data_IF_136626722324
#
_entry.id   IF_136626722324
#
_cell.length_a   1.000
_cell.length_b   1.000
_cell.length_c   1.000
_cell.angle_alpha   90.00
_cell.angle_beta   90.00
_cell.angle_gamma   90.00
#
_symmetry.space_group_name_H-M   'P 1'
#
loop_
_entity.id
_entity.type
_entity.pdbx_description
1 polymer ?
#
# COMPACT_ATOMS: atom_id res chain seq x y z
N UNK A 1 64.69 41.40 14.60
CA UNK A 1 64.01 40.88 13.86
C UNK A 1 63.93 39.65 13.49
N UNK A 2 62.58 38.78 13.64
CA UNK A 2 60.98 38.59 14.08
C UNK A 2 61.03 37.12 14.68
N UNK A 3 60.29 36.56 15.44
CA UNK A 3 59.55 35.77 15.64
C UNK A 3 58.95 34.64 14.70
N UNK A 4 58.42 33.74 14.35
CA UNK A 4 57.41 33.14 13.77
C UNK A 4 57.00 31.95 14.16
N UNK A 5 56.02 31.55 15.15
CA UNK A 5 55.20 30.73 15.49
C UNK A 5 54.32 29.73 14.78
N UNK A 6 54.80 28.58 14.63
CA UNK A 6 54.58 27.34 13.57
C UNK A 6 52.81 27.17 14.28
N UNK A 7 52.04 27.46 13.98
CA UNK A 7 50.01 27.02 14.37
C UNK A 7 49.95 26.08 14.03
N UNK A 8 49.54 25.25 15.09
CA UNK A 8 49.10 23.60 15.04
C UNK A 8 47.58 24.04 14.58
N UNK A 9 46.84 23.60 13.37
CA UNK A 9 45.60 23.60 13.24
C UNK A 9 44.96 22.72 13.57
N UNK A 10 44.05 22.38 14.68
CA UNK A 10 43.23 21.40 15.30
C UNK A 10 42.07 21.53 14.17
N UNK A 11 42.28 20.14 13.41
CA UNK A 11 41.04 19.68 12.93
C UNK A 11 40.14 19.23 13.70
N UNK A 12 38.86 19.76 14.21
CA UNK A 12 37.41 19.58 14.78
C UNK A 12 36.77 18.77 13.40
N UNK A 13 36.76 17.25 13.70
CA UNK A 13 35.78 16.61 12.88
C UNK A 13 34.46 16.76 13.66
N UNK A 14 33.58 17.22 13.11
CA UNK A 14 32.31 17.14 13.50
C UNK A 14 31.73 15.96 13.09
N UNK A 15 31.49 15.12 13.90
CA UNK A 15 31.06 14.00 13.95
C UNK A 15 29.52 14.12 13.53
N UNK A 16 28.93 14.32 12.20
CA UNK A 16 27.57 13.88 11.77
C UNK A 16 27.30 12.60 12.24
N UNK A 17 26.05 12.80 13.00
CA UNK A 17 26.08 11.34 13.77
C UNK A 17 25.28 10.73 12.34
N UNK A 18 25.71 9.39 12.59
CA UNK A 18 25.43 7.88 11.32
C UNK A 18 24.41 7.85 10.90
N UNK A 19 23.08 8.59 11.35
CA UNK A 19 21.87 8.95 10.95
C UNK A 19 21.23 8.75 9.51
N UNK A 20 22.72 9.07 8.68
CA UNK A 20 22.29 9.57 7.43
C UNK A 20 22.63 8.26 6.43
N UNK A 21 22.89 7.05 7.06
CA UNK A 21 23.97 6.22 6.16
C UNK A 21 22.22 4.99 6.30
N UNK A 22 21.75 4.87 7.16
CA UNK A 22 20.13 3.84 7.61
C UNK A 22 18.86 4.40 7.08
N UNK A 23 19.04 5.60 6.45
CA UNK A 23 18.17 6.32 5.49
C UNK A 23 17.96 4.82 4.64
N UNK A 24 17.08 3.92 4.94
CA UNK A 24 16.45 2.72 3.69
C UNK A 24 16.14 3.53 2.75
N UNK A 25 16.44 2.92 1.40
CA UNK A 25 16.19 3.67 0.18
C UNK A 25 14.87 4.33 0.23
N UNK A 26 14.49 5.42 0.38
CA UNK A 26 13.16 5.81 0.66
C UNK A 26 12.23 5.72 -1.18
N UNK A 27 12.69 5.42 -1.90
CA UNK A 27 12.43 4.87 -3.72
C UNK A 27 11.33 3.98 -3.29
N UNK A 28 11.58 2.87 -2.24
CA UNK A 28 10.87 2.36 -2.05
C UNK A 28 9.90 1.82 -1.09
N UNK A 29 9.59 2.87 -0.48
CA UNK A 29 8.61 3.53 0.53
C UNK A 29 7.08 3.91 -0.19
N UNK A 30 6.18 3.56 0.32
CA UNK A 30 4.63 3.63 -0.05
C UNK A 30 4.13 4.32 0.80
N UNK A 31 3.45 5.91 1.11
CA UNK A 31 3.20 6.50 2.25
C UNK A 31 1.26 6.10 1.81
N UNK A 32 0.67 5.96 2.88
CA UNK A 32 -0.78 5.78 3.44
C UNK A 32 -1.67 6.10 1.94
N UNK A 33 -1.31 7.46 2.16
CA UNK A 33 -2.25 8.70 1.43
C UNK A 33 -2.29 8.55 0.14
N UNK A 34 -0.76 7.74 -0.32
CA UNK A 34 -1.24 7.40 -2.10
C UNK A 34 -2.28 5.82 -2.65
N UNK A 35 -2.64 5.69 -0.97
CA UNK A 35 -3.24 3.94 -1.34
C UNK A 35 -4.56 4.65 -0.85
N UNK A 36 -5.09 5.37 0.11
CA UNK A 36 -6.30 5.42 0.75
C UNK A 36 -7.08 6.37 -0.29
N UNK A 37 -7.87 6.23 -1.04
CA UNK A 37 -8.86 6.82 -1.61
C UNK A 37 -8.23 5.81 -2.92
N UNK A 38 -8.20 5.39 -3.34
CA UNK A 38 -7.71 4.81 -4.58
C UNK A 38 -8.64 3.53 -4.62
N UNK A 39 -8.77 3.10 -5.91
CA UNK A 39 -9.71 2.05 -6.13
C UNK A 39 -9.49 0.42 -5.56
N UNK A 40 -10.41 0.03 -5.46
CA UNK A 40 -10.37 -2.04 -5.19
C UNK A 40 -11.12 -2.26 -6.50
N UNK A 41 -10.20 -3.45 -7.15
CA UNK A 41 -10.63 -4.09 -8.03
C UNK A 41 -10.58 -5.86 -7.76
N UNK A 42 -12.00 -5.95 -8.30
CA UNK A 42 -12.29 -7.66 -8.21
C UNK A 42 -11.81 -8.29 -9.65
N UNK A 43 -11.27 -9.36 -9.37
CA UNK A 43 -11.14 -10.44 -10.21
C UNK A 43 -11.47 -11.34 -10.46
N UNK A 44 -12.64 -11.81 -9.16
CA UNK A 44 -13.04 -12.95 -9.13
C UNK A 44 -14.15 -14.05 -10.20
N UNK A 45 -14.20 -13.23 -11.18
CA UNK A 45 -15.09 -13.51 -12.37
C UNK A 45 -13.60 -14.26 -13.30
N UNK A 46 -12.46 -14.20 -12.75
CA UNK A 46 -11.06 -14.73 -14.05
C UNK A 46 -10.30 -15.14 -13.09
N UNK A 47 -10.46 -15.50 -11.80
CA UNK A 47 -9.58 -15.86 -10.76
C UNK A 47 -8.84 -17.41 -11.09
N UNK A 48 -7.29 -17.09 -11.49
CA UNK A 48 -6.72 -18.45 -11.84
C UNK A 48 -5.92 -18.06 -10.55
N UNK A 49 -5.93 -19.62 -9.94
CA UNK A 49 -4.89 -19.77 -8.81
C UNK A 49 -3.29 -19.97 -8.63
N UNK A 50 -3.01 -20.72 -9.70
CA UNK A 50 -1.65 -20.34 -10.50
C UNK A 50 -0.83 -18.76 -10.67
N UNK A 51 -1.90 -18.15 -11.16
CA UNK A 51 -1.63 -16.78 -11.11
C UNK A 51 -1.44 -15.96 -9.73
N UNK A 52 -2.69 -15.94 -9.30
CA UNK A 52 -2.44 -15.62 -7.59
C UNK A 52 -1.37 -16.13 -7.02
N UNK A 53 -0.91 -17.05 -6.81
CA UNK A 53 0.16 -17.27 -6.01
C UNK A 53 1.33 -16.85 -6.45
N UNK A 54 1.48 -16.89 -7.59
CA UNK A 54 3.42 -16.08 -8.54
C UNK A 54 3.19 -14.70 -7.62
N UNK A 55 3.77 -14.68 -6.40
CA UNK A 55 4.46 -13.72 -6.16
C UNK A 55 5.84 -13.24 -6.51
N UNK A 56 6.07 -13.58 -7.16
CA UNK A 56 7.53 -13.28 -8.32
C UNK A 56 7.40 -12.70 -9.51
N UNK A 57 6.11 -12.91 -10.13
CA UNK A 57 5.74 -11.74 -11.08
C UNK A 57 5.18 -10.88 -10.41
N UNK A 58 5.98 -9.45 -10.33
CA UNK A 58 5.82 -8.22 -9.69
C UNK A 58 5.15 -7.78 -11.30
N UNK A 59 5.27 -8.02 -12.44
CA UNK A 59 4.65 -7.47 -12.98
C UNK A 59 3.30 -8.11 -13.22
N UNK A 60 2.81 -8.88 -13.12
CA UNK A 60 1.56 -9.99 -13.01
C UNK A 60 0.59 -8.46 -12.85
N UNK A 61 0.29 -8.50 -11.69
CA UNK A 61 -0.63 -7.18 -10.80
C UNK A 61 -0.65 -6.31 -11.44
N UNK A 62 0.68 -5.74 -12.12
CA UNK A 62 0.59 -4.38 -12.79
C UNK A 62 -0.45 -3.73 -13.48
N UNK A 63 -1.08 -2.38 -13.53
CA UNK A 63 -2.02 -1.86 -14.27
C UNK A 63 -1.71 -1.79 -15.68
N UNK A 64 -0.49 -2.18 -16.17
CA UNK A 64 -0.03 -2.03 -17.69
C UNK A 64 0.27 -3.23 -17.83
N UNK A 65 0.07 -4.42 -17.32
CA UNK A 65 0.30 -6.02 -17.86
C UNK A 65 -0.96 -6.53 -18.16
N UNK A 66 -1.63 -6.38 -17.41
CA UNK A 66 -3.21 -7.16 -17.27
C UNK A 66 -4.70 -6.84 -18.50
N UNK A 67 -4.09 -5.97 -19.56
CA UNK A 67 -4.95 -5.31 -20.57
C UNK A 67 -6.24 -4.78 -19.86
N UNK A 68 -6.04 -3.90 -18.71
CA UNK A 68 -6.89 -3.09 -18.13
C UNK A 68 -8.05 -2.05 -18.98
N UNK A 69 -9.32 -3.07 -19.83
CA UNK A 69 -10.22 -2.82 -20.43
C UNK A 69 -11.48 -3.58 -20.25
N UNK A 70 -11.53 -4.29 -19.56
CA UNK A 70 -12.17 -6.09 -20.02
C UNK A 70 -12.74 -6.69 -18.84
N UNK A 71 -11.71 -7.12 -17.86
CA UNK A 71 -11.50 -8.12 -16.94
C UNK A 71 -11.50 -7.62 -15.13
N UNK A 72 -11.27 -6.32 -15.21
CA UNK A 72 -11.15 -5.88 -13.20
C UNK A 72 -12.17 -4.92 -13.31
N UNK A 73 -13.22 -5.62 -12.53
CA UNK A 73 -14.12 -4.84 -12.07
C UNK A 73 -14.43 -4.01 -11.03
N UNK A 74 -14.03 -2.73 -10.86
CA UNK A 74 -13.75 -2.05 -9.70
C UNK A 74 -15.42 -2.49 -9.21
N UNK A 75 -14.72 -2.49 -7.91
CA UNK A 75 -16.17 -2.93 -6.75
C UNK A 75 -15.66 -1.68 -5.64
N UNK A 76 -15.46 -1.21 -5.25
CA UNK A 76 -14.76 0.14 -4.04
C UNK A 76 -13.36 1.29 -4.23
N UNK A 77 -13.90 1.62 -2.60
CA UNK A 77 -12.24 2.51 -2.62
C UNK A 77 -11.60 1.86 -1.52
N UNK A 78 -10.28 1.95 -1.18
CA UNK A 78 -9.76 2.02 0.12
C UNK A 78 -9.47 3.25 0.74
N UNK A 79 -10.68 3.07 2.28
CA UNK A 79 -11.01 3.74 3.58
C UNK A 79 -9.66 3.67 4.32
N UNK A 80 -9.04 2.65 4.27
CA UNK A 80 -7.29 2.57 5.54
C UNK A 80 -6.82 1.03 5.19
N UNK A 81 -5.77 1.76 5.38
CA UNK A 81 -4.74 0.31 5.88
C UNK A 81 -4.85 0.25 7.45
N UNK A 82 -4.82 -1.47 7.77
CA UNK A 82 -4.52 -1.70 9.05
C UNK A 82 -3.19 -2.44 9.32
N UNK A 83 -2.35 -2.23 9.95
CA UNK A 83 -1.56 -2.51 10.91
C UNK A 83 -1.54 -3.22 11.92
N UNK A 84 -0.84 -4.18 12.75
CA UNK A 84 -0.91 -5.06 13.57
C UNK A 84 0.36 -3.71 14.74
N UNK A 85 0.73 -4.01 16.30
CA UNK A 85 0.97 -3.24 16.75
C UNK A 85 2.22 -3.60 16.82
N UNK A 86 3.24 -4.21 15.85
CA UNK A 86 4.44 -4.43 15.43
C UNK A 86 4.56 -3.55 13.97
N UNK A 87 3.67 -2.96 13.75
CA UNK A 87 3.58 -2.42 12.57
C UNK A 87 3.19 -3.00 11.08
N UNK A 88 3.28 -4.39 11.18
CA UNK A 88 2.64 -5.14 9.81
C UNK A 88 1.52 -4.79 9.47
N UNK A 89 1.57 -4.95 7.94
CA UNK A 89 0.47 -4.42 7.69
C UNK A 89 -0.18 -6.02 7.33
N UNK A 90 -1.65 -5.87 8.25
CA UNK A 90 -2.88 -7.41 7.92
C UNK A 90 -4.15 -7.23 7.11
N UNK A 91 -4.11 -5.78 6.69
CA UNK A 91 -5.00 -5.68 5.49
C UNK A 91 -5.43 -4.05 5.01
N UNK A 92 -6.77 -4.00 4.42
CA UNK A 92 -7.60 -2.68 4.42
C UNK A 92 -8.70 -2.76 5.04
N UNK A 93 -9.55 -1.71 5.08
CA UNK A 93 -10.46 -1.01 5.17
C UNK A 93 -11.25 -1.11 3.76
N UNK A 94 -12.60 -1.44 3.14
CA UNK A 94 -12.45 -1.42 1.77
C UNK A 94 -14.11 -0.76 1.61
N UNK A 95 -14.35 0.37 1.60
CA UNK A 95 -15.35 0.31 0.93
C UNK A 95 -16.18 -0.04 -0.21
N UNK A 96 -17.39 -0.91 -0.07
CA UNK A 96 -18.19 -1.95 -0.95
C UNK A 96 -19.04 -1.85 -1.49
N UNK A 97 -19.37 -1.61 -2.87
CA UNK A 97 -20.79 -1.44 -2.95
C UNK A 97 -21.58 -0.37 -2.89
N UNK A 98 -22.69 0.15 -3.15
CA UNK A 98 -24.08 0.96 -2.97
C UNK A 98 -23.57 1.92 -4.54
N UNK A 99 -24.90 3.21 -4.17
CA UNK A 99 -24.85 3.68 -5.27
C UNK A 99 -24.53 5.32 -5.27
N UNK A 100 -24.13 5.81 -5.60
CA UNK A 100 -23.66 7.64 -4.59
C UNK A 100 -23.07 7.77 -2.82
N UNK A 101 -22.48 6.68 -2.75
CA UNK A 101 -22.39 6.89 -1.24
C UNK A 101 -23.20 6.54 -0.28
N UNK A 102 -24.39 5.85 -0.85
CA UNK A 102 -25.74 5.26 -0.28
C UNK A 102 -25.87 3.75 -0.59
N UNK A 103 -25.83 2.78 0.65
CA UNK A 103 -25.79 1.74 0.70
C UNK A 103 -24.45 1.07 0.71
N UNK A 104 -23.31 1.89 1.25
CA UNK A 104 -22.02 0.76 1.34
C UNK A 104 -21.77 0.81 2.44
N UNK A 105 -20.83 -0.17 2.15
CA UNK A 105 -20.58 -1.49 3.24
C UNK A 105 -18.76 -0.81 3.57
N UNK A 106 -18.22 -0.61 4.73
CA UNK A 106 -16.95 -0.90 5.16
C UNK A 106 -16.30 -2.41 5.64
N UNK A 107 -15.56 -3.33 4.67
CA UNK A 107 -15.51 -4.13 5.39
C UNK A 107 -14.02 -4.43 5.60
N UNK A 108 -13.46 -5.05 6.76
CA UNK A 108 -12.02 -5.23 6.73
C UNK A 108 -11.58 -6.34 5.55
N UNK A 109 -10.40 -5.90 4.70
CA UNK A 109 -10.23 -7.37 3.53
C UNK A 109 -8.55 -7.53 4.45
N UNK A 110 -8.33 -9.24 4.37
CA UNK A 110 -6.90 -9.16 5.07
C UNK A 110 -5.72 -9.29 3.95
N UNK A 111 -4.45 -9.31 4.06
CA UNK A 111 -3.81 -8.66 3.50
C UNK A 111 -3.31 -10.17 2.37
N UNK A 112 -3.89 -11.42 2.87
CA UNK A 112 -3.27 -12.48 2.16
C UNK A 112 -4.59 -12.61 0.54
N UNK A 113 -5.62 -11.56 0.99
CA UNK A 113 -6.27 -11.62 -0.35
C UNK A 113 -6.68 -10.10 -1.12
N UNK A 114 -4.94 -9.72 -0.71
CA UNK A 114 -5.24 -8.92 -1.71
C UNK A 114 -3.91 -8.40 -2.10
N UNK A 115 -3.60 -7.54 -3.41
CA UNK A 115 -2.65 -7.45 -3.76
C UNK A 115 -2.25 -5.93 -4.32
N UNK A 116 -1.56 -5.29 -3.84
CA UNK A 116 -1.43 -3.79 -4.31
C UNK A 116 -0.63 -3.63 -5.36
N UNK A 117 -0.87 -2.70 -6.25
CA UNK A 117 -0.93 -2.79 -7.78
C UNK A 117 -0.44 -0.92 -8.10
N UNK A 118 0.52 -0.54 -8.58
CA UNK A 118 0.99 0.70 -8.96
C UNK A 118 -0.30 0.64 -10.21
N UNK A 119 -0.36 2.31 -10.03
CA UNK A 119 -1.69 2.77 -11.08
C UNK A 119 -0.76 3.53 -11.86
N UNK A 120 -0.29 4.21 -11.25
CA UNK A 120 1.14 5.22 -11.68
C UNK A 120 2.26 5.49 -11.38
N UNK A 121 3.17 6.60 -11.44
CA UNK A 121 4.21 7.08 -10.76
C UNK A 121 3.96 7.07 -9.32
N UNK A 122 3.21 7.51 -8.77
CA UNK A 122 2.57 7.85 -7.74
C UNK A 122 1.34 7.05 -6.76
N UNK A 123 0.38 6.38 -7.86
CA UNK A 123 -1.18 5.93 -7.31
C UNK A 123 -1.15 4.83 -7.35
N UNK A 124 -1.61 3.79 -5.90
CA UNK A 124 -1.83 2.26 -6.04
C UNK A 124 -3.17 2.01 -6.25
N UNK A 125 -3.72 1.13 -6.31
CA UNK A 125 -4.67 0.11 -5.94
C UNK A 125 -4.68 -1.00 -5.30
N UNK A 126 -6.16 -1.74 -4.92
CA UNK A 126 -5.57 -3.13 -4.73
C UNK A 126 -6.55 -3.90 -5.73
N UNK A 127 -6.03 -4.78 -5.96
CA UNK A 127 -6.86 -6.05 -6.62
C UNK A 127 -6.64 -7.00 -5.24
N UNK A 128 -8.65 -7.66 -5.74
CA UNK A 128 -8.53 -8.82 -5.05
C UNK A 128 -9.19 -9.88 -5.33
N UNK A 129 -9.45 -11.15 -5.18
CA UNK A 129 -9.73 -12.43 -5.77
C UNK A 129 -11.34 -12.43 -5.09
N UNK A 130 -12.09 -11.65 -4.15
CA UNK A 130 -12.95 -11.78 -3.82
C UNK A 130 -13.97 -11.22 -4.52
N UNK A 131 -15.23 -10.89 -5.01
CA UNK A 131 -16.29 -10.68 -5.87
C UNK A 131 -16.97 -9.88 -4.70
N UNK A 132 -17.64 -8.97 -5.32
CA UNK A 132 -18.23 -7.69 -4.57
C UNK A 132 -19.13 -8.32 -3.33
N UNK A 133 -20.04 -9.26 -4.15
CA UNK A 133 -21.38 -9.58 -2.95
C UNK A 133 -20.40 -10.98 -2.01
N UNK A 134 -19.51 -11.21 -2.04
CA UNK A 134 -18.41 -11.81 -0.94
C UNK A 134 -17.81 -10.54 0.06
N UNK A 135 -17.57 -9.15 -0.66
CA UNK A 135 -17.09 -8.44 0.36
C UNK A 135 -18.21 -7.92 1.11
N UNK A 136 -19.58 -7.83 0.59
CA UNK A 136 -20.49 -7.39 1.74
C UNK A 136 -21.01 -8.49 2.55
N UNK A 137 -20.84 -9.74 2.47
CA UNK A 137 -20.76 -10.52 3.11
C UNK A 137 -20.16 -10.92 4.23
N UNK A 138 -19.16 -10.28 4.24
CA UNK A 138 -18.43 -9.87 5.73
C UNK A 138 -18.17 -9.03 6.46
N UNK A 139 -18.01 -9.22 7.86
CA UNK A 139 -18.34 -8.34 9.07
C UNK A 139 -18.11 -6.82 8.51
N UNK A 140 -19.07 -5.55 9.12
CA UNK A 140 -19.25 -4.59 8.66
C UNK A 140 -17.81 -3.93 9.54
N UNK A 141 -16.93 -3.18 9.44
CA UNK A 141 -16.39 -2.53 10.21
C UNK A 141 -16.88 -1.01 10.45
N UNK A 142 -17.55 -0.74 11.50
CA UNK A 142 -17.92 0.82 12.06
C UNK A 142 -17.03 1.64 12.82
N UNK A 143 -17.23 2.28 13.91
CA UNK A 143 -16.26 2.92 14.27
C UNK A 143 -15.89 2.31 15.87
N UNK A 144 -17.17 1.60 16.21
CA UNK A 144 -17.31 0.55 17.46
C UNK A 144 -16.31 -0.74 17.04
N UNK A 145 -15.71 -0.86 16.15
CA UNK A 145 -14.97 -2.13 15.91
C UNK A 145 -13.77 -2.00 16.74
N UNK A 146 -13.48 -0.80 17.04
CA UNK A 146 -11.72 -0.10 17.21
C UNK A 146 -11.86 -0.48 18.79
N UNK A 147 -12.99 -0.28 19.33
CA UNK A 147 -13.03 -0.57 20.97
C UNK A 147 -13.19 -2.01 21.85
#
# INVERSE_FOLDING_TARGET
MLRTLSTAALAVTLAVPAFAQDMADMSDLIRSRDITGGPVYSIANNYDENTWLDLNDRDSYGYNNYGYGTDYNQIGEIEDVILDKGGQMVGIVAEVGGFLDIGDKHVMVPVDDIRLVAVDDASYSYVTRLSEEQLEELPSVDEGWWD
#
